data_IF_818828727672
#
_entry.id   IF_818828727672
#
_cell.length_a   1.000
_cell.length_b   1.000
_cell.length_c   1.000
_cell.angle_alpha   90.00
_cell.angle_beta   90.00
_cell.angle_gamma   90.00
#
_symmetry.space_group_name_H-M   'P 1'
#
loop_
_entity.id
_entity.type
_entity.pdbx_description
1 polymer ?
#
# COMPACT_ATOMS: atom_id res chain seq x y z
N UNK A 1 -5.15 -14.16 19.04
CA UNK A 1 -4.25 -14.75 19.39
C UNK A 1 -2.95 -15.49 18.75
N UNK A 2 -1.72 -15.44 19.50
CA UNK A 2 -0.46 -16.30 18.41
C UNK A 2 -0.07 -17.13 19.66
N UNK A 3 -0.22 -18.53 18.55
CA UNK A 3 -0.08 -19.73 19.57
C UNK A 3 0.53 -20.80 18.68
N UNK A 4 2.07 -20.76 19.01
CA UNK A 4 3.26 -21.99 18.19
C UNK A 4 3.60 -23.28 19.46
N UNK A 5 2.86 -24.33 19.28
CA UNK A 5 2.97 -25.66 19.71
C UNK A 5 4.46 -26.01 19.67
N UNK A 6 5.01 -25.93 20.75
CA UNK A 6 6.76 -26.66 20.26
C UNK A 6 6.55 -28.03 21.12
N UNK A 7 7.62 -29.15 21.37
CA UNK A 7 8.27 -30.32 22.20
C UNK A 7 9.10 -29.62 23.47
N UNK A 8 8.74 -29.72 24.79
CA UNK A 8 10.58 -29.65 25.63
C UNK A 8 11.60 -30.19 25.19
N UNK A 9 11.56 -31.37 24.55
CA UNK A 9 12.91 -32.30 24.13
C UNK A 9 13.39 -30.82 23.46
N UNK A 10 12.72 -30.53 22.46
CA UNK A 10 13.09 -28.95 21.37
C UNK A 10 14.16 -27.66 21.96
N UNK A 11 12.92 -27.66 23.31
CA UNK A 11 13.32 -26.69 24.36
C UNK A 11 14.76 -27.01 24.68
N UNK A 12 15.25 -28.08 25.62
CA UNK A 12 16.40 -28.71 25.73
C UNK A 12 17.32 -28.68 24.93
N UNK A 13 17.01 -29.15 23.23
CA UNK A 13 18.15 -29.30 22.64
C UNK A 13 18.60 -28.16 21.91
N UNK A 14 17.53 -27.29 21.86
CA UNK A 14 17.99 -26.38 20.93
C UNK A 14 18.32 -24.99 21.19
N UNK A 15 19.51 -24.52 21.40
CA UNK A 15 20.22 -23.39 22.37
C UNK A 15 19.22 -22.52 21.25
N UNK A 16 18.82 -21.47 22.08
CA UNK A 16 18.31 -20.33 21.39
C UNK A 16 16.70 -20.63 20.63
N UNK A 17 16.39 -21.52 20.25
CA UNK A 17 15.03 -21.78 20.09
C UNK A 17 13.92 -20.97 20.42
N UNK A 18 13.88 -20.65 21.79
CA UNK A 18 12.57 -19.44 22.11
C UNK A 18 12.95 -18.19 21.90
N UNK A 19 13.94 -17.74 21.57
CA UNK A 19 14.40 -16.65 21.15
C UNK A 19 14.48 -16.47 19.69
N UNK A 20 14.30 -17.36 18.62
CA UNK A 20 13.80 -17.05 17.33
C UNK A 20 12.69 -17.45 17.41
N UNK A 21 11.51 -18.24 17.91
CA UNK A 21 10.65 -18.43 18.16
C UNK A 21 9.71 -17.45 18.32
N UNK A 22 10.60 -16.55 19.48
CA UNK A 22 9.54 -14.68 19.84
C UNK A 22 9.99 -14.05 18.75
N UNK A 23 10.90 -14.08 17.91
CA UNK A 23 11.56 -13.05 16.61
C UNK A 23 10.81 -13.62 15.70
N UNK A 24 10.14 -14.68 15.41
CA UNK A 24 9.26 -14.98 14.16
C UNK A 24 7.73 -14.43 14.70
N UNK A 25 7.56 -14.50 15.86
CA UNK A 25 6.41 -14.24 16.16
C UNK A 25 5.86 -12.67 16.43
N UNK A 26 7.20 -11.59 16.67
CA UNK A 26 7.04 -10.36 16.06
C UNK A 26 7.04 -10.20 15.10
N UNK A 27 7.90 -10.61 14.42
CA UNK A 27 7.69 -9.58 12.67
C UNK A 27 6.42 -10.13 12.19
N UNK A 28 5.55 -11.51 12.32
CA UNK A 28 4.71 -12.11 12.20
C UNK A 28 3.59 -10.84 12.86
N UNK A 29 3.40 -10.76 14.20
CA UNK A 29 2.63 -9.28 14.67
C UNK A 29 2.76 -8.28 14.05
N UNK A 30 3.73 -7.58 13.80
CA UNK A 30 3.88 -6.18 12.52
C UNK A 30 3.48 -6.71 11.33
N UNK A 31 3.38 -7.83 10.51
CA UNK A 31 2.92 -7.99 9.07
C UNK A 31 1.45 -7.93 9.40
N UNK A 32 1.01 -8.89 9.91
CA UNK A 32 -0.44 -8.83 10.57
C UNK A 32 -1.27 -7.50 10.54
N UNK A 33 -0.41 -6.40 11.46
CA UNK A 33 -0.85 -5.48 11.83
C UNK A 33 -0.78 -4.24 10.52
N UNK A 34 0.26 -4.72 9.87
CA UNK A 34 0.62 -3.70 8.70
C UNK A 34 -0.38 -4.26 7.53
N UNK A 35 -0.84 -5.25 7.71
CA UNK A 35 -1.86 -5.78 7.25
C UNK A 35 -3.66 -5.37 6.95
N UNK A 36 -3.51 -4.94 8.44
CA UNK A 36 -4.91 -4.49 8.92
C UNK A 36 -4.86 -2.92 9.14
N UNK A 37 -3.78 -2.20 8.87
CA UNK A 37 -4.04 -0.89 8.95
C UNK A 37 -4.39 -0.68 7.39
N UNK A 38 -3.92 -1.22 6.89
CA UNK A 38 -4.56 -0.89 5.13
C UNK A 38 -5.92 -1.52 4.82
N UNK A 39 -5.85 -2.65 5.00
CA UNK A 39 -7.76 -3.46 4.84
C UNK A 39 -8.26 -4.05 5.72
N UNK A 40 -7.90 -2.97 7.39
CA UNK A 40 -8.97 -4.26 8.19
C UNK A 40 -10.14 -3.80 8.14
N UNK A 41 -11.35 -4.46 8.62
CA UNK A 41 -12.64 -5.12 8.52
C UNK A 41 -13.45 -3.87 10.06
N UNK A 42 -11.99 -3.39 11.21
CA UNK A 42 -13.06 -3.08 12.10
C UNK A 42 -13.47 -3.95 12.71
N UNK A 43 -13.98 -5.09 12.67
CA UNK A 43 -14.50 -6.04 13.33
C UNK A 43 -13.62 -7.75 14.17
N UNK A 44 -12.78 -7.19 15.17
CA UNK A 44 -12.04 -8.10 15.59
C UNK A 44 -10.39 -7.69 15.28
N UNK A 45 -10.04 -6.61 14.73
CA UNK A 45 -9.13 -5.88 14.13
C UNK A 45 -9.18 -4.71 13.85
N UNK A 46 -7.87 -4.07 13.74
CA UNK A 46 -8.01 -2.16 13.26
C UNK A 46 -9.29 -2.21 11.93
N UNK A 47 -9.49 -0.88 11.80
CA UNK A 47 -10.25 -0.42 10.67
C UNK A 47 -9.05 -0.31 9.84
N UNK A 48 -9.01 -0.75 8.16
CA UNK A 48 -7.74 -0.28 7.84
C UNK A 48 -7.96 1.38 6.80
N UNK A 49 -7.36 2.27 6.46
CA UNK A 49 -7.13 3.23 6.04
C UNK A 49 -8.43 3.20 4.43
N UNK A 50 -7.72 1.69 3.79
CA UNK A 50 -8.63 1.66 2.82
C UNK A 50 -10.00 1.14 3.00
N UNK A 51 -10.35 0.60 3.39
CA UNK A 51 -11.67 -0.13 4.27
C UNK A 51 -12.60 1.16 4.59
N UNK A 52 -11.87 1.92 5.78
CA UNK A 52 -12.25 3.44 5.80
C UNK A 52 -13.08 4.50 5.18
N UNK A 53 -12.18 4.59 3.94
CA UNK A 53 -11.93 5.02 2.34
C UNK A 53 -13.23 4.73 1.58
N UNK A 54 -12.87 3.80 1.33
CA UNK A 54 -13.80 2.70 0.38
C UNK A 54 -15.22 2.85 1.06
N UNK A 55 -15.68 2.56 2.30
CA UNK A 55 -16.97 2.41 2.81
C UNK A 55 -17.52 4.24 2.55
N UNK A 56 -16.98 5.29 2.29
CA UNK A 56 -17.44 6.32 1.79
C UNK A 56 -17.23 6.72 0.47
N UNK A 57 -18.63 6.62 -0.51
CA UNK A 57 -18.22 6.63 -1.92
C UNK A 57 -17.86 8.41 -2.37
N UNK A 58 -17.63 9.67 -1.48
CA UNK A 58 -17.26 10.89 -1.69
C UNK A 58 -15.78 10.86 -1.76
N UNK A 59 -15.36 9.53 -1.04
CA UNK A 59 -13.95 9.96 -0.72
C UNK A 59 -13.05 9.19 -1.87
N UNK A 60 -13.35 8.59 -2.92
CA UNK A 60 -13.42 7.59 -4.08
C UNK A 60 -13.00 8.37 -5.23
N UNK A 61 -12.12 8.59 -6.10
CA UNK A 61 -12.20 9.02 -7.24
C UNK A 61 -11.89 8.05 -8.33
N UNK A 62 -12.97 7.34 -9.32
CA UNK A 62 -13.06 6.00 -10.07
C UNK A 62 -11.94 7.20 -11.09
N UNK A 63 -11.12 6.05 -11.58
CA UNK A 63 -10.36 5.80 -13.03
C UNK A 63 -10.84 5.60 -14.20
N UNK A 64 -10.35 6.11 -15.25
CA UNK A 64 -11.18 5.80 -16.38
C UNK A 64 -10.56 4.27 -16.49
N UNK A 65 -11.92 3.49 -16.67
CA UNK A 65 -12.36 2.38 -17.42
C UNK A 65 -11.79 1.14 -16.42
N UNK A 66 -11.03 0.36 -17.33
CA UNK A 66 -9.84 -1.12 -16.91
C UNK A 66 -9.14 -0.77 -16.18
N UNK A 67 -8.81 -1.36 -14.81
CA UNK A 67 -7.60 -1.19 -13.69
C UNK A 67 -6.01 -0.23 -14.37
N UNK A 68 -6.34 -0.32 -15.37
CA UNK A 68 -5.02 0.26 -16.16
C UNK A 68 -5.07 2.28 -15.42
N UNK A 69 -3.75 2.25 -14.66
CA UNK A 69 -3.03 3.19 -13.81
C UNK A 69 -2.63 3.67 -14.90
N UNK A 70 -3.15 5.51 -15.23
CA UNK A 70 -2.40 6.44 -16.59
C UNK A 70 -2.15 7.49 -15.75
N UNK A 71 -1.46 8.11 -16.12
CA UNK A 71 -1.54 9.38 -15.28
C UNK A 71 -1.98 10.65 -15.40
N UNK A 72 -3.19 10.54 -15.84
CA UNK A 72 -4.01 11.45 -16.07
C UNK A 72 -4.94 10.89 -14.46
N UNK A 73 -4.75 9.97 -14.08
CA UNK A 73 -5.71 9.46 -12.24
C UNK A 73 -4.88 10.16 -11.47
N UNK A 74 -3.31 10.16 -11.79
CA UNK A 74 -2.78 10.99 -10.42
C UNK A 74 -3.10 12.56 -10.35
N UNK A 75 -3.42 12.97 -11.23
CA UNK A 75 -3.73 14.41 -11.34
C UNK A 75 -5.35 14.54 -11.24
N UNK A 76 -6.30 13.33 -11.25
CA UNK A 76 -7.50 13.63 -11.08
C UNK A 76 -7.65 13.53 -9.46
N UNK A 77 -7.04 12.43 -9.13
CA UNK A 77 -6.93 12.62 -7.30
C UNK A 77 -6.57 13.60 -6.76
N UNK A 78 -5.18 13.82 -7.18
CA UNK A 78 -4.76 15.16 -7.05
C UNK A 78 -6.08 16.62 -6.41
N UNK A 79 -6.86 16.55 -7.96
CA UNK A 79 -7.55 17.59 -7.89
C UNK A 79 -8.68 17.41 -7.11
N UNK A 80 -9.10 16.16 -6.51
CA UNK A 80 -10.24 16.17 -6.12
C UNK A 80 -10.23 15.88 -4.28
N UNK A 81 -9.03 16.45 -4.14
CA UNK A 81 -8.58 16.81 -2.56
C UNK A 81 -8.68 18.19 -2.28
N UNK A 82 -9.44 18.54 -1.31
CA UNK A 82 -10.52 20.07 -0.88
C UNK A 82 -8.79 20.66 -0.53
N UNK A 83 -8.86 21.92 -0.72
CA UNK A 83 -7.39 22.82 -0.57
C UNK A 83 -6.67 23.01 0.71
N UNK A 84 -7.36 22.79 1.68
CA UNK A 84 -7.44 22.53 3.25
C UNK A 84 -6.29 21.41 3.44
N UNK A 85 -6.32 20.18 2.53
CA UNK A 85 -5.59 18.95 2.99
C UNK A 85 -4.34 19.01 1.92
N UNK A 86 -4.52 20.03 0.91
CA UNK A 86 -3.24 19.97 0.02
C UNK A 86 -2.24 19.82 0.60
N UNK A 87 -1.88 21.09 1.57
CA UNK A 87 -0.46 21.31 1.66
C UNK A 87 0.51 20.22 2.73
N UNK A 88 0.05 18.96 3.52
CA UNK A 88 0.27 18.21 3.56
C UNK A 88 0.24 17.12 3.24
N UNK A 89 -0.45 16.79 1.58
CA UNK A 89 -0.79 15.91 1.73
C UNK A 89 0.74 14.56 1.18
N UNK A 90 0.32 13.10 0.90
CA UNK A 90 1.35 12.52 0.31
C UNK A 90 0.52 11.65 -0.32
N UNK A 91 0.93 10.64 -1.11
CA UNK A 91 0.75 9.49 -2.38
C UNK A 91 0.49 8.43 -1.45
N UNK A 92 0.20 7.35 -1.34
CA UNK A 92 0.38 6.22 -1.05
C UNK A 92 0.05 5.19 -1.69
N UNK A 93 0.50 3.81 -2.63
CA UNK A 93 0.38 2.89 -3.68
C UNK A 93 1.47 1.73 -3.08
N UNK A 94 0.76 0.72 -3.14
CA UNK A 94 1.90 -1.12 -3.99
C UNK A 94 2.76 -0.40 -4.99
N UNK A 95 3.98 -1.22 -4.47
CA UNK A 95 5.24 -1.08 -5.39
C UNK A 95 4.74 -1.42 -7.05
N UNK A 96 4.15 -1.88 -7.29
CA UNK A 96 3.44 -2.31 -8.58
C UNK A 96 3.01 -1.37 -9.59
N UNK A 97 1.86 -0.34 -8.64
CA UNK A 97 1.46 0.39 -8.85
C UNK A 97 2.47 1.98 -9.31
N UNK A 98 3.25 1.72 -8.50
CA UNK A 98 4.32 2.60 -8.32
C UNK A 98 5.58 2.56 -9.33
N UNK A 99 5.43 1.40 -9.48
CA UNK A 99 6.33 1.10 -10.76
C UNK A 99 5.92 1.19 -12.37
N UNK A 100 4.85 0.77 -12.41
CA UNK A 100 3.86 1.51 -13.51
C UNK A 100 3.67 2.91 -13.72
N UNK A 101 3.78 3.66 -12.47
CA UNK A 101 4.01 5.13 -12.63
C UNK A 101 5.43 5.93 -13.15
N UNK A 102 6.24 4.85 -12.69
CA UNK A 102 7.94 5.32 -12.87
C UNK A 102 8.43 4.62 -14.40
N UNK A 103 7.37 3.97 -15.04
CA UNK A 103 7.61 3.23 -16.62
C UNK A 103 6.67 3.86 -17.88
N UNK A 104 5.89 5.26 -16.67
CA UNK A 104 4.74 5.63 -17.61
C UNK A 104 5.30 7.02 -18.50
N UNK A 105 5.56 6.72 -19.83
CA UNK A 105 6.00 7.66 -20.71
C UNK A 105 4.99 8.53 -21.60
N UNK A 106 5.49 9.87 -22.05
CA UNK A 106 5.16 10.50 -23.44
C UNK A 106 5.14 9.52 -24.58
N UNK A 107 4.45 9.77 -25.58
CA UNK A 107 4.51 9.23 -27.02
C UNK A 107 6.18 9.25 -27.72
N UNK A 108 6.92 10.42 -27.18
CA UNK A 108 7.87 10.55 -27.62
C UNK A 108 9.38 10.13 -26.97
N UNK A 109 8.96 9.12 -25.58
CA UNK A 109 9.37 8.20 -25.05
C UNK A 109 10.38 9.30 -23.78
N UNK A 110 9.66 10.18 -23.68
CA UNK A 110 10.15 11.23 -22.14
C UNK A 110 8.97 10.15 -21.01
N UNK A 111 9.95 10.09 -20.06
CA UNK A 111 9.22 9.96 -18.55
C UNK A 111 8.30 10.72 -18.45
N UNK A 112 6.69 10.44 -17.93
CA UNK A 112 5.95 11.65 -17.13
C UNK A 112 5.98 12.34 -16.17
N UNK A 113 6.64 11.40 -15.14
CA UNK A 113 7.18 11.04 -14.07
C UNK A 113 8.65 11.09 -13.44
N UNK A 114 9.57 11.89 -14.02
CA UNK A 114 11.11 11.23 -13.61
C UNK A 114 11.29 11.97 -12.18
N UNK A 115 10.53 12.50 -11.70
CA UNK A 115 10.81 12.84 -10.03
C UNK A 115 10.57 11.18 -8.97
N UNK A 116 9.56 10.27 -9.94
CA UNK A 116 9.48 9.53 -9.08
C UNK A 116 10.68 8.47 -8.98
N UNK A 117 11.95 9.08 -9.42
CA UNK A 117 13.23 8.53 -9.21
C UNK A 117 14.36 9.01 -8.80
N UNK A 118 13.97 10.14 -8.28
CA UNK A 118 14.73 10.65 -6.92
C UNK A 118 14.75 9.98 -5.49
N UNK A 119 15.56 10.97 -4.84
CA UNK A 119 15.62 10.34 -3.47
C UNK A 119 15.75 11.85 -2.55
N UNK A 120 14.00 12.21 -1.81
CA UNK A 120 13.04 11.04 -1.65
C UNK A 120 12.32 11.13 -3.18
N UNK A 121 11.55 10.17 -3.13
CA UNK A 121 10.84 9.85 -4.90
C UNK A 121 9.46 11.15 -4.48
N UNK A 122 9.08 11.47 -5.07
CA UNK A 122 8.03 12.69 -5.63
C UNK A 122 7.00 12.21 -6.66
N UNK A 123 5.76 12.60 -6.66
CA UNK A 123 4.65 12.24 -7.72
C UNK A 123 3.47 13.55 -7.69
N UNK A 124 4.06 14.06 -8.79
CA UNK A 124 2.83 15.90 -8.58
C UNK A 124 3.41 16.25 -7.62
N UNK A 125 4.63 16.75 -7.66
CA UNK A 125 5.19 17.30 -6.34
C UNK A 125 5.12 17.42 -4.89
N UNK A 126 4.29 16.02 -4.43
CA UNK A 126 3.80 15.40 -3.12
C UNK A 126 4.84 14.35 -3.05
N UNK A 127 4.69 14.05 -1.60
CA UNK A 127 6.01 13.14 -1.66
C UNK A 127 4.86 11.53 -1.52
N UNK A 128 5.97 10.14 -2.13
CA UNK A 128 4.75 8.95 -2.18
C UNK A 128 5.40 8.14 -1.22
N UNK A 129 4.63 7.39 -0.18
CA UNK A 129 5.11 6.20 0.38
C UNK A 129 4.47 4.65 -0.37
N UNK A 130 5.46 3.61 -0.39
CA UNK A 130 5.11 2.58 -0.53
C UNK A 130 4.63 1.75 0.47
N UNK A 131 3.08 1.06 0.08
CA UNK A 131 2.72 0.61 1.36
C UNK A 131 2.61 -0.94 0.52
N UNK A 132 3.04 -1.77 0.64
CA UNK A 132 3.21 -2.81 0.26
C UNK A 132 1.90 -4.12 0.05
N UNK A 133 1.31 -3.68 1.34
CA UNK A 133 -0.58 -4.47 1.95
C UNK A 133 -1.24 -3.63 0.98
N UNK A 134 -1.19 -3.12 0.23
CA UNK A 134 -2.54 -2.05 -0.70
C UNK A 134 -2.51 -3.00 -1.96
N UNK A 135 -4.14 -3.14 -2.55
CA UNK A 135 -3.90 -4.02 -4.00
C UNK A 135 -3.34 -3.55 -5.15
N UNK A 136 -3.19 -4.46 -5.56
CA UNK A 136 -1.97 -4.87 -6.62
C UNK A 136 -3.51 -4.31 -7.96
N UNK A 137 -2.42 -3.73 -8.69
CA UNK A 137 -3.47 -3.47 -10.35
C UNK A 137 -3.35 -4.38 -11.27
N UNK A 138 -4.35 -5.07 -12.04
CA UNK A 138 -3.89 -5.83 -13.29
C UNK A 138 -4.80 -5.53 -13.92
N UNK A 139 -3.66 -4.05 -15.42
CA UNK A 139 -4.66 -3.90 -16.55
C UNK A 139 -5.43 -4.78 -17.05
N UNK A 140 -5.43 -6.33 -17.26
CA UNK A 140 -5.97 -7.25 -18.26
C UNK A 140 -7.41 -7.79 -17.65
N UNK A 141 -7.43 -7.06 -15.83
CA UNK A 141 -8.96 -6.85 -15.61
C UNK A 141 -9.91 -5.66 -15.06
N UNK A 142 -10.50 -6.27 -14.98
CA UNK A 142 -11.90 -5.30 -14.32
C UNK A 142 -12.61 -5.44 -13.31
N UNK A 143 -11.84 -4.91 -12.16
CA UNK A 143 -12.70 -4.92 -11.14
C UNK A 143 -12.39 -3.81 -9.94
N UNK A 144 -12.63 -3.21 -8.57
CA UNK A 144 -12.22 -2.21 -8.37
C UNK A 144 -11.60 -2.88 -7.03
N UNK A 145 -10.41 -2.33 -7.61
CA UNK A 145 -8.99 -2.07 -6.25
C UNK A 145 -8.35 -0.73 -6.00
N UNK A 146 -8.66 -0.98 -4.91
CA UNK A 146 -7.65 -0.01 -3.98
C UNK A 146 -6.22 0.01 -3.11
#
# INVERSE_FOLDING_TARGET
SCWIPFSLEIEGDAAGFVAEVGRVLADSVEQLQAAAFVSGSGNGEPTGFVSALTGTADYTVTGAGTEAVVAADVYALQSALPPRFQSNSAFAANLSTINVLRQAETANGALKFPSLHASPPMLAGKHIWEVSNMDTVDAAVTATNY
#
